data_IF_944402128024
#
_entry.id   IF_944402128024
#
_cell.length_a   1.000
_cell.length_b   1.000
_cell.length_c   1.000
_cell.angle_alpha   90.00
_cell.angle_beta   90.00
_cell.angle_gamma   90.00
#
_symmetry.space_group_name_H-M   'P 1'
#
loop_
_entity.id
_entity.type
_entity.pdbx_description
1 polymer ?
#
# COMPACT_ATOMS: atom_id res chain seq x y z
N UNK A 1 25.86 7.68 15.19
CA UNK A 1 25.01 6.63 15.12
C UNK A 1 25.60 5.27 15.72
N UNK A 2 25.23 5.68 17.12
CA UNK A 2 25.60 4.19 18.20
C UNK A 2 25.07 3.15 18.27
N UNK A 3 25.58 2.00 18.33
CA UNK A 3 25.05 1.21 18.94
C UNK A 3 23.53 -0.12 18.91
N UNK A 4 23.35 -0.41 18.34
CA UNK A 4 21.98 -1.50 18.61
C UNK A 4 20.59 -0.71 18.53
N UNK A 5 20.14 -0.45 17.38
CA UNK A 5 19.01 -0.24 17.66
C UNK A 5 18.37 -1.38 17.19
N UNK A 6 17.92 -2.22 18.36
CA UNK A 6 16.76 -3.65 18.32
C UNK A 6 15.30 -3.25 17.78
N UNK A 7 15.66 -4.07 16.62
CA UNK A 7 14.82 -4.42 16.07
C UNK A 7 13.53 -5.09 16.54
N UNK A 8 12.09 -4.69 17.22
CA UNK A 8 11.67 -5.42 17.32
C UNK A 8 10.81 -6.32 16.34
N UNK A 9 9.96 -7.39 16.32
CA UNK A 9 8.93 -7.95 15.71
C UNK A 9 7.85 -7.40 15.63
N UNK A 10 7.57 -7.74 14.03
CA UNK A 10 6.37 -6.56 13.81
C UNK A 10 4.70 -6.91 14.46
N UNK A 11 5.30 -8.28 15.22
CA UNK A 11 4.09 -8.81 15.97
C UNK A 11 3.39 -8.14 17.38
N UNK A 12 4.95 -7.25 17.87
CA UNK A 12 4.97 -6.38 18.77
C UNK A 12 3.79 -4.73 18.24
N UNK A 13 3.41 -4.79 16.83
CA UNK A 13 3.10 -3.46 16.30
C UNK A 13 1.16 -3.54 16.98
N UNK A 14 0.63 -2.51 17.04
CA UNK A 14 -0.54 -2.58 17.12
C UNK A 14 -1.79 -2.77 16.24
N UNK A 15 -2.54 -3.41 15.82
CA UNK A 15 -3.19 -3.35 14.78
C UNK A 15 -3.12 -2.39 13.58
N UNK A 16 -3.31 -1.15 14.96
CA UNK A 16 -3.66 -0.24 13.42
C UNK A 16 -2.33 0.35 12.67
N UNK A 17 -0.95 0.25 13.66
CA UNK A 17 0.35 0.27 13.33
C UNK A 17 0.61 -0.55 11.97
N UNK A 18 0.40 -1.75 12.37
CA UNK A 18 0.20 -2.74 11.29
C UNK A 18 -0.39 -2.26 9.88
N UNK A 19 -1.58 -2.19 10.18
CA UNK A 19 -2.77 -1.47 8.92
C UNK A 19 -1.96 -0.35 8.37
N UNK A 20 -1.70 0.68 9.03
CA UNK A 20 -0.84 1.80 8.39
C UNK A 20 0.64 1.64 7.69
N UNK A 21 1.21 0.63 8.34
CA UNK A 21 2.66 0.46 7.41
C UNK A 21 1.99 -0.40 6.49
N UNK A 22 1.53 -1.68 6.66
CA UNK A 22 1.38 -2.19 5.25
C UNK A 22 0.57 -1.37 4.52
N UNK A 23 -0.73 -0.58 4.73
CA UNK A 23 -1.27 0.26 3.40
C UNK A 23 -0.22 1.04 3.02
N UNK A 24 0.70 1.93 3.65
CA UNK A 24 1.83 2.88 3.01
C UNK A 24 2.71 2.29 1.79
N UNK A 25 2.83 0.94 2.35
CA UNK A 25 3.97 -0.31 1.88
C UNK A 25 3.54 -0.36 0.20
N UNK A 26 1.86 -1.03 0.38
CA UNK A 26 1.14 -1.77 -0.87
C UNK A 26 -0.10 -1.05 -1.22
N UNK A 27 0.09 0.09 -0.69
CA UNK A 27 -1.55 0.56 -2.14
C UNK A 27 -1.01 1.61 -2.99
N UNK A 28 0.56 2.07 -2.88
CA UNK A 28 1.56 2.33 -3.89
C UNK A 28 1.68 1.49 -5.29
N UNK A 29 1.68 0.07 -4.66
CA UNK A 29 1.69 -0.67 -5.98
C UNK A 29 0.65 -1.10 -6.68
N UNK A 30 -0.80 -0.66 -5.62
CA UNK A 30 -2.33 -1.19 -6.57
C UNK A 30 -1.99 0.48 -7.50
N UNK A 31 -2.07 1.16 -6.66
CA UNK A 31 -2.10 2.20 -8.21
C UNK A 31 -0.78 2.59 -8.93
N UNK A 32 0.50 2.00 -8.48
CA UNK A 32 0.79 1.75 -10.23
C UNK A 32 0.53 0.68 -11.37
N UNK A 33 -0.06 -0.06 -10.66
CA UNK A 33 -0.80 -1.31 -11.39
C UNK A 33 -2.00 -1.25 -12.36
N UNK A 34 -3.00 -0.26 -11.64
CA UNK A 34 -3.88 0.49 -12.30
C UNK A 34 -3.54 1.33 -13.23
N UNK A 35 -2.30 2.46 -13.30
CA UNK A 35 -1.95 3.30 -14.05
C UNK A 35 -1.01 2.22 -15.23
N UNK A 36 -0.43 1.60 -14.91
CA UNK A 36 -0.10 0.32 -15.94
C UNK A 36 -0.92 0.01 -16.82
N UNK A 37 -2.17 -0.85 -16.23
CA UNK A 37 -3.26 -1.54 -17.04
C UNK A 37 -4.40 -0.49 -18.29
N UNK A 38 -4.31 0.90 -17.42
CA UNK A 38 -5.03 1.43 -18.05
C UNK A 38 -4.38 1.93 -19.47
N UNK A 39 -3.02 2.20 -19.09
CA UNK A 39 -1.93 2.33 -20.31
C UNK A 39 -2.11 1.38 -21.62
N UNK A 40 -1.94 -0.09 -21.14
CA UNK A 40 -2.19 -1.13 -21.98
C UNK A 40 -3.48 -1.35 -22.52
N UNK A 41 -4.55 -1.12 -21.83
CA UNK A 41 -6.10 -1.21 -21.96
C UNK A 41 -6.31 -0.06 -23.14
N UNK A 42 -5.91 1.23 -22.97
CA UNK A 42 -5.93 2.43 -24.06
C UNK A 42 -5.26 2.58 -24.64
N UNK A 43 -4.13 1.29 -25.35
CA UNK A 43 -3.32 0.85 -26.33
C UNK A 43 -4.20 0.04 -27.13
N UNK A 44 -5.00 -0.55 -26.04
CA UNK A 44 -5.42 -2.31 -27.37
C UNK A 44 -7.12 -1.91 -28.32
N UNK A 45 -6.84 -2.85 -29.17
CA UNK A 45 -7.92 -2.85 -30.16
C UNK A 45 -9.11 -3.30 -29.21
N UNK A 46 -9.47 -3.66 -27.94
CA UNK A 46 -10.53 -4.09 -27.10
C UNK A 46 -11.81 -3.54 -27.85
N UNK A 47 -12.99 -3.69 -27.68
CA UNK A 47 -14.21 -3.12 -27.82
C UNK A 47 -14.47 -2.95 -26.73
N UNK A 48 -15.32 -1.45 -26.60
CA UNK A 48 -15.71 -1.50 -25.25
C UNK A 48 -15.01 -1.18 -23.93
N UNK A 49 -13.92 -0.61 -24.39
CA UNK A 49 -12.47 -0.20 -23.49
C UNK A 49 -12.77 0.84 -22.80
N UNK A 50 -13.48 2.26 -23.57
CA UNK A 50 -14.24 3.13 -22.87
C UNK A 50 -14.83 2.58 -21.21
N UNK A 51 -15.39 1.46 -21.27
CA UNK A 51 -16.27 1.45 -19.95
C UNK A 51 -14.98 1.11 -18.85
N UNK A 52 -13.70 0.06 -19.33
CA UNK A 52 -13.16 -0.13 -18.63
C UNK A 52 -12.06 0.73 -17.81
N UNK A 53 -11.86 2.03 -18.93
CA UNK A 53 -10.52 2.38 -18.31
C UNK A 53 -11.75 3.63 -17.48
N UNK A 54 -12.78 4.05 -17.92
CA UNK A 54 -13.62 5.16 -16.36
C UNK A 54 -13.83 3.36 -15.16
N UNK A 55 -14.09 2.71 -15.35
CA UNK A 55 -13.60 1.57 -14.02
C UNK A 55 -12.21 1.88 -13.58
N UNK A 56 -11.36 1.90 -14.39
CA UNK A 56 -9.98 1.86 -14.09
C UNK A 56 -9.45 3.36 -13.17
N UNK A 57 -10.77 4.69 -13.92
CA UNK A 57 -9.90 5.60 -13.15
C UNK A 57 -10.49 5.71 -12.39
N UNK A 58 -11.74 5.45 -11.82
CA UNK A 58 -12.66 5.29 -10.53
C UNK A 58 -11.80 4.66 -9.46
N UNK A 59 -11.29 3.22 -9.55
CA UNK A 59 -10.33 2.58 -8.65
C UNK A 59 -9.30 3.21 -8.65
N UNK A 60 -8.69 4.04 -9.64
CA UNK A 60 -7.08 4.83 -9.37
C UNK A 60 -7.45 5.85 -8.41
N UNK A 61 -8.75 6.74 -8.47
CA UNK A 61 -8.87 7.73 -7.36
C UNK A 61 -9.54 7.08 -6.16
N UNK A 62 -10.10 6.13 -5.70
CA UNK A 62 -10.38 5.52 -4.66
C UNK A 62 -9.18 5.33 -3.72
N UNK A 63 -7.95 4.48 -4.72
CA UNK A 63 -7.33 3.98 -4.06
C UNK A 63 -5.82 5.80 -3.95
N UNK A 64 -6.65 6.84 -4.44
CA UNK A 64 -5.64 8.20 -4.09
C UNK A 64 -6.41 8.57 -3.29
N UNK A 65 -7.20 8.68 -2.64
CA UNK A 65 -7.97 9.01 -1.78
C UNK A 65 -7.50 8.16 -0.29
N UNK A 66 -7.27 6.66 -0.25
CA UNK A 66 -6.97 6.14 0.91
C UNK A 66 -5.32 6.29 0.91
N UNK A 67 -4.54 6.56 -0.11
CA UNK A 67 -2.60 6.97 0.08
C UNK A 67 -2.67 8.40 1.00
N UNK A 68 -4.15 9.22 0.64
CA UNK A 68 -3.81 10.75 1.21
C UNK A 68 -4.18 10.50 2.79
N UNK A 69 -5.34 9.63 2.75
CA UNK A 69 -5.64 9.00 4.34
C UNK A 69 -4.76 8.09 5.21
N UNK A 70 -4.20 7.10 4.15
CA UNK A 70 -2.83 6.94 5.17
C UNK A 70 -1.86 7.60 5.65
N UNK A 71 -1.10 8.51 4.56
CA UNK A 71 -0.49 9.82 5.16
C UNK A 71 -0.56 10.46 5.89
N UNK A 72 -1.68 10.76 6.27
CA UNK A 72 -2.56 11.51 7.41
C UNK A 72 -2.63 10.98 8.92
N UNK A 73 -3.29 9.24 8.67
CA UNK A 73 -3.02 8.51 9.95
C UNK A 73 -1.18 8.41 10.62
N UNK A 74 -0.40 8.36 9.18
CA UNK A 74 1.01 8.23 9.64
C UNK A 74 1.60 9.32 10.04
N UNK A 75 0.96 10.79 9.97
CA UNK A 75 1.38 12.50 10.49
C UNK A 75 1.06 12.00 11.71
N UNK A 76 -0.49 11.44 12.23
CA UNK A 76 -1.32 12.07 13.29
C UNK A 76 -0.58 10.79 14.22
N UNK A 77 -0.04 9.33 14.33
CA UNK A 77 0.35 8.70 15.01
C UNK A 77 2.05 8.89 14.81
N UNK A 78 2.51 9.96 14.67
CA UNK A 78 3.98 9.65 14.24
C UNK A 78 4.59 8.66 14.06
N UNK A 79 4.36 8.32 12.81
CA UNK A 79 4.95 6.91 12.67
C UNK A 79 5.94 7.43 11.39
N UNK A 80 7.04 6.97 11.58
CA UNK A 80 8.06 7.13 10.03
C UNK A 80 8.29 5.41 9.43
N UNK A 81 8.36 5.81 8.43
CA UNK A 81 8.37 4.46 7.15
C UNK A 81 10.13 4.96 6.98
N UNK A 82 10.57 3.78 6.47
CA UNK A 82 11.88 3.99 6.26
C UNK A 82 11.75 2.80 4.93
N UNK A 83 12.07 3.36 3.50
CA UNK A 83 12.03 2.14 2.63
C UNK A 83 13.38 1.30 2.64
N UNK A 84 13.70 -0.08 2.88
CA UNK A 84 14.76 -0.88 2.14
C UNK A 84 14.56 -1.42 1.17
N UNK A 85 13.42 -1.88 0.69
CA UNK A 85 13.11 -2.63 -0.51
C UNK A 85 11.36 -2.69 -0.90
N UNK A 86 10.78 -3.46 -1.59
CA UNK A 86 9.37 -3.24 -2.38
C UNK A 86 8.41 -3.76 -1.32
N UNK A 87 9.06 -4.78 -0.16
CA UNK A 87 8.33 -5.27 0.50
C UNK A 87 8.40 -5.75 1.74
N UNK A 88 10.05 -4.84 2.37
CA UNK A 88 10.72 -4.31 3.44
C UNK A 88 10.92 -3.03 3.62
N UNK A 89 10.44 -2.55 4.78
CA UNK A 89 10.44 -1.37 5.37
C UNK A 89 11.02 -1.56 7.25
N UNK A 90 11.40 -0.49 7.40
CA UNK A 90 11.88 0.32 8.81
C UNK A 90 10.62 0.95 9.21
N UNK A 91 9.71 0.41 10.57
CA UNK A 91 8.82 1.35 10.80
C UNK A 91 9.14 1.67 12.39
N UNK A 92 9.45 3.16 12.13
CA UNK A 92 9.39 4.06 13.69
C UNK A 92 7.96 4.81 14.70
N UNK A 93 7.43 3.94 15.45
CA UNK A 93 6.55 3.85 15.90
C UNK A 93 6.65 3.94 17.65
N UNK A 94 6.03 5.05 18.27
CA UNK A 94 6.01 4.92 19.79
C UNK A 94 7.37 4.99 20.68
N UNK A 95 8.36 5.35 19.78
CA UNK A 95 9.50 5.39 20.33
C UNK A 95 10.50 3.92 19.92
N UNK A 96 10.05 3.06 19.27
CA UNK A 96 10.24 1.77 18.91
C UNK A 96 11.07 1.57 17.65
N UNK A 97 11.40 0.87 17.16
CA UNK A 97 11.87 0.54 15.53
C UNK A 97 11.59 -1.12 15.57
N UNK A 98 10.46 -1.10 14.24
CA UNK A 98 10.06 -2.77 14.12
C UNK A 98 10.88 -2.96 12.46
N UNK A 99 10.79 -4.12 12.07
CA UNK A 99 10.89 -4.46 10.93
C UNK A 99 9.74 -5.01 10.62
N UNK A 100 9.25 -4.57 8.95
CA UNK A 100 8.04 -4.94 8.44
C UNK A 100 8.47 -5.51 7.08
N UNK A 101 8.58 -6.70 7.08
CA UNK A 101 8.84 -7.58 6.11
C UNK A 101 7.87 -8.46 5.77
N UNK A 102 7.22 -8.40 4.39
CA UNK A 102 5.66 -8.61 3.35
C UNK A 102 6.67 -9.96 2.76
N UNK A 103 6.46 -11.25 2.99
CA UNK A 103 6.01 -12.77 2.33
C UNK A 103 5.26 -12.15 0.93
N UNK A 104 5.63 -12.12 -0.14
CA UNK A 104 5.23 -12.12 -1.70
C UNK A 104 3.89 -12.46 -1.63
N UNK A 105 3.37 -13.65 -1.47
CA UNK A 105 2.34 -14.36 -1.28
C UNK A 105 0.98 -13.90 -0.32
N UNK A 106 1.52 -13.00 0.97
CA UNK A 106 1.03 -12.55 1.68
C UNK A 106 0.72 -10.99 1.55
N UNK A 107 1.25 -10.37 0.43
CA UNK A 107 1.19 -9.02 -0.13
C UNK A 107 0.21 -9.30 -1.27
N UNK A 108 0.38 -10.18 -1.98
CA UNK A 108 -0.74 -9.72 -3.05
C UNK A 108 -2.19 -10.89 -2.64
N UNK A 109 -2.01 -11.34 -1.68
CA UNK A 109 -3.28 -11.98 -1.21
C UNK A 109 -4.20 -10.40 -0.49
N UNK A 110 -3.48 -9.69 0.66
CA UNK A 110 -3.32 -8.37 0.79
C UNK A 110 -4.00 -7.44 -0.21
N UNK A 111 -3.19 -7.30 -1.25
CA UNK A 111 -3.78 -6.47 -2.26
C UNK A 111 -4.69 -7.04 -3.52
N UNK A 112 -5.18 -8.01 -3.56
CA UNK A 112 -6.40 -9.09 -4.29
C UNK A 112 -7.33 -8.26 -3.22
N UNK A 113 -7.47 -8.60 -1.86
CA UNK A 113 -8.57 -8.09 -1.13
C UNK A 113 -8.92 -6.51 -1.50
N UNK A 114 -8.30 -5.92 -1.33
CA UNK A 114 -7.69 -4.60 -1.06
C UNK A 114 -8.61 -4.21 -2.55
N UNK A 115 -8.34 -4.59 -3.76
CA UNK A 115 -8.25 -4.73 -4.88
C UNK A 115 -10.15 -4.67 -4.69
N UNK A 116 -10.54 -5.96 -5.17
CA UNK A 116 -11.92 -6.16 -4.69
C UNK A 116 -12.33 -5.40 -4.00
N UNK A 117 -12.10 -4.36 -3.03
CA UNK A 117 -13.01 -3.35 -2.10
C UNK A 117 -13.65 -2.59 -3.35
N UNK A 118 -12.74 -2.29 -3.97
CA UNK A 118 -12.39 -0.70 -5.10
C UNK A 118 -13.43 -1.09 -6.27
N UNK A 119 -13.83 -2.49 -6.60
CA UNK A 119 -14.51 -2.94 -7.64
C UNK A 119 -16.31 -3.17 -6.91
N UNK A 120 -16.56 -1.86 -7.30
CA UNK A 120 -17.78 -1.78 -6.56
C UNK A 120 -18.84 -2.66 -7.93
N UNK A 121 -20.39 -2.97 -7.39
CA UNK A 121 -21.57 -3.63 -8.25
C UNK A 121 -21.93 -2.25 -8.77
#
# INVERSE_FOLDING_TARGET
>A
MNDHDVFLPASEMSKDETRIAAEYMLLPLIKRAFVHDRKALAASGAKFKHLYLEVLDDMTEQVRADLIKNKQELFDRHMQMIRHDWFCYEVYARGRLFELVYQKSVAMDWIYERVRGYLRP
#
